data_IF_876213782928
#
_entry.id   IF_876213782928
#
_cell.length_a   1.000
_cell.length_b   1.000
_cell.length_c   1.000
_cell.angle_alpha   90.00
_cell.angle_beta   90.00
_cell.angle_gamma   90.00
#
_symmetry.space_group_name_H-M   'P 1'
#
loop_
_entity.id
_entity.type
_entity.pdbx_description
1 polymer ?
#
# COMPACT_ATOMS: atom_id res chain seq x y z
N UNK A 1 14.43 8.30 7.51
CA UNK A 1 14.10 9.50 6.80
C UNK A 1 14.45 9.06 5.40
N UNK A 2 13.27 9.85 4.33
CA UNK A 2 13.31 9.75 3.11
C UNK A 2 12.67 11.02 2.30
N UNK A 3 13.22 11.78 1.41
CA UNK A 3 12.62 12.63 0.41
C UNK A 3 11.41 12.74 0.02
N UNK A 4 11.53 11.17 -0.18
CA UNK A 4 9.99 10.71 -0.96
C UNK A 4 8.89 10.42 -0.26
N UNK A 5 7.37 10.84 -0.75
CA UNK A 5 6.46 10.35 -0.19
C UNK A 5 5.75 8.69 0.45
N UNK A 6 6.87 7.81 -0.95
CA UNK A 6 6.66 6.79 -0.39
C UNK A 6 7.62 6.09 0.59
N UNK A 7 8.36 6.74 1.16
CA UNK A 7 8.96 6.49 2.33
C UNK A 7 8.90 5.44 3.17
N UNK A 8 7.09 5.91 3.56
CA UNK A 8 6.59 4.98 4.51
C UNK A 8 6.35 3.44 3.99
N UNK A 9 6.48 3.13 2.68
CA UNK A 9 6.62 1.91 2.35
C UNK A 9 7.56 0.66 3.09
N UNK A 10 8.39 1.35 3.63
CA UNK A 10 9.69 0.81 4.52
C UNK A 10 9.30 0.46 5.95
N UNK A 11 7.86 1.01 6.15
CA UNK A 11 7.10 0.45 7.35
C UNK A 11 6.59 -1.13 7.12
N UNK A 12 6.50 -1.46 6.12
CA UNK A 12 5.85 -3.28 5.74
C UNK A 12 7.66 -4.28 6.08
N UNK A 13 8.24 -3.33 6.06
CA UNK A 13 9.57 -4.45 6.46
C UNK A 13 10.16 -3.56 8.09
N UNK A 14 9.24 -3.17 8.50
CA UNK A 14 9.75 -2.92 10.49
C UNK A 14 10.26 -1.81 10.62
N UNK A 15 9.98 -0.82 9.87
CA UNK A 15 11.02 0.51 9.92
C UNK A 15 10.17 1.58 10.64
N UNK A 16 10.33 2.28 10.80
CA UNK A 16 9.78 3.63 11.48
C UNK A 16 9.83 4.63 10.49
N UNK A 17 9.68 4.57 9.12
CA UNK A 17 9.86 5.29 8.24
C UNK A 17 9.45 6.15 7.56
N UNK A 18 10.09 7.64 7.71
CA UNK A 18 8.79 8.75 7.25
C UNK A 18 9.77 9.68 6.55
N UNK A 19 8.60 10.23 5.57
CA UNK A 19 9.09 10.76 4.31
C UNK A 19 8.71 12.49 4.75
N UNK A 20 9.93 13.37 4.63
CA UNK A 20 10.00 14.67 5.09
C UNK A 20 10.58 15.45 3.35
N UNK A 21 9.89 16.81 3.91
CA UNK A 21 10.34 17.62 2.85
C UNK A 21 11.63 18.11 2.81
N UNK A 22 12.10 18.55 1.79
CA UNK A 22 13.86 18.67 1.24
C UNK A 22 14.45 19.60 2.20
N UNK A 23 13.43 20.79 2.96
CA UNK A 23 14.58 21.76 3.95
C UNK A 23 14.88 20.56 5.17
N UNK A 24 14.25 19.59 5.13
CA UNK A 24 14.38 19.16 6.77
C UNK A 24 15.53 17.82 6.23
N UNK A 25 15.49 17.72 4.93
CA UNK A 25 16.11 16.33 4.34
C UNK A 25 17.83 17.37 4.57
N UNK A 26 18.01 18.46 4.27
CA UNK A 26 19.18 18.99 4.19
C UNK A 26 19.59 19.15 5.67
N UNK A 27 18.46 19.92 6.74
CA UNK A 27 18.98 19.98 7.82
C UNK A 27 19.44 18.47 8.43
N UNK A 28 19.19 17.08 8.41
CA UNK A 28 19.31 16.10 9.03
C UNK A 28 20.89 15.43 7.90
N UNK A 29 20.76 16.30 6.80
CA UNK A 29 22.15 15.92 6.15
C UNK A 29 23.49 16.88 7.16
N UNK A 30 22.87 17.67 6.87
CA UNK A 30 24.04 18.93 7.68
C UNK A 30 24.27 18.03 9.67
N UNK A 31 23.84 17.16 10.24
CA UNK A 31 23.70 16.92 11.14
C UNK A 31 22.90 17.28 12.15
N UNK A 32 21.64 18.21 11.97
CA UNK A 32 20.88 18.87 12.40
C UNK A 32 19.57 18.05 13.23
N UNK A 33 19.42 17.75 14.20
CA UNK A 33 18.51 17.41 14.68
C UNK A 33 16.45 16.90 14.16
N UNK A 34 16.07 16.04 13.55
CA UNK A 34 14.74 16.62 12.72
C UNK A 34 14.27 16.58 14.25
N UNK A 35 13.19 17.50 14.39
CA UNK A 35 12.57 17.11 15.37
C UNK A 35 11.10 16.90 15.02
N UNK A 36 10.21 15.73 15.54
CA UNK A 36 9.03 15.28 15.15
C UNK A 36 8.36 15.59 16.62
N UNK A 37 6.98 16.50 16.80
CA UNK A 37 6.39 16.70 17.99
C UNK A 37 5.88 14.66 17.92
N UNK A 38 5.65 14.27 19.53
CA UNK A 38 4.83 12.67 19.81
C UNK A 38 4.34 12.89 18.85
N UNK A 39 3.94 11.96 17.94
CA UNK A 39 2.69 11.20 17.74
C UNK A 39 1.75 10.56 18.64
N UNK A 40 0.37 11.24 18.06
CA UNK A 40 -0.36 9.78 18.48
C UNK A 40 -0.26 8.19 17.92
N UNK A 41 -0.65 7.23 18.98
CA UNK A 41 -0.72 5.88 18.21
C UNK A 41 -2.05 5.28 18.09
N UNK A 42 -2.08 4.74 16.92
CA UNK A 42 -2.96 4.54 16.38
C UNK A 42 -3.01 2.95 15.74
N UNK A 43 -3.32 1.89 16.97
CA UNK A 43 -3.54 0.51 16.78
C UNK A 43 -4.90 -0.37 15.82
N UNK A 44 -4.30 -0.66 15.17
CA UNK A 44 -5.06 -1.30 13.60
C UNK A 44 -4.99 -3.01 14.14
N UNK A 45 -5.93 -3.51 14.81
CA UNK A 45 -5.81 -5.01 15.22
C UNK A 45 -6.02 -6.02 14.12
N UNK A 46 -5.53 -6.71 13.22
CA UNK A 46 -5.74 -7.66 12.47
C UNK A 46 -6.20 -8.82 12.33
N UNK A 47 -7.28 -9.43 12.30
CA UNK A 47 -7.76 -11.08 13.12
C UNK A 47 -7.86 -11.56 11.82
N UNK A 48 -7.98 -12.69 11.97
CA UNK A 48 -8.31 -14.17 10.80
C UNK A 48 -7.54 -13.95 9.77
N UNK A 49 -7.74 -14.14 8.06
CA UNK A 49 -6.90 -14.13 6.78
C UNK A 49 -7.49 -13.53 6.04
N UNK A 50 -7.18 -12.92 5.13
CA UNK A 50 -7.37 -12.85 3.93
C UNK A 50 -8.14 -13.63 3.16
N UNK A 51 -9.14 -13.92 2.24
CA UNK A 51 -9.94 -14.92 1.69
C UNK A 51 -10.58 -14.15 0.24
N UNK A 52 -11.03 -14.85 -0.41
CA UNK A 52 -11.73 -14.62 -1.88
C UNK A 52 -10.68 -14.08 -2.94
N UNK A 53 -11.37 -12.76 -3.34
CA UNK A 53 -10.51 -11.86 -3.58
C UNK A 53 -10.40 -10.64 -3.11
N UNK A 54 -10.59 -10.74 -1.38
CA UNK A 54 -9.60 -9.70 -0.98
C UNK A 54 -8.28 -9.23 -0.84
N UNK A 55 -7.76 -8.31 -0.97
CA UNK A 55 -6.06 -8.09 -0.58
C UNK A 55 -5.70 -7.36 0.13
N UNK A 56 -4.37 -6.89 0.32
CA UNK A 56 -3.83 -5.95 1.28
C UNK A 56 -4.25 -4.91 1.03
N UNK A 57 -4.40 -4.41 0.02
CA UNK A 57 -5.06 -3.12 -0.64
C UNK A 57 -6.38 -2.87 0.09
N UNK A 58 -7.35 -3.76 0.40
CA UNK A 58 -8.83 -4.06 0.46
C UNK A 58 -8.55 -3.14 2.45
N UNK A 59 -7.62 -4.32 2.98
CA UNK A 59 -7.28 -3.48 4.40
C UNK A 59 -7.32 -2.22 4.84
N UNK A 60 -6.45 -1.48 3.92
CA UNK A 60 -5.79 0.51 4.25
C UNK A 60 -7.24 1.03 3.76
N UNK A 61 -7.96 0.68 2.35
CA UNK A 61 -9.62 1.18 1.85
C UNK A 61 -10.27 0.95 2.84
N UNK A 62 -10.27 -0.11 3.85
CA UNK A 62 -11.31 0.08 4.58
C UNK A 62 -10.59 1.17 6.25
N UNK A 63 -9.60 0.95 6.52
CA UNK A 63 -8.93 1.80 7.19
C UNK A 63 -9.13 3.54 6.86
N UNK A 64 -9.28 3.83 5.87
CA UNK A 64 -9.43 4.73 5.05
C UNK A 64 -10.54 5.14 5.22
N UNK A 65 -11.69 4.65 5.21
CA UNK A 65 -12.91 4.59 5.51
C UNK A 65 -13.49 4.91 6.67
N UNK A 66 -12.69 4.50 7.43
CA UNK A 66 -12.82 4.50 9.10
C UNK A 66 -12.45 6.12 9.53
N UNK A 67 -11.21 5.91 9.03
CA UNK A 67 -9.81 7.62 9.84
C UNK A 67 -10.26 8.65 9.23
N UNK A 68 -10.63 8.54 7.73
CA UNK A 68 -11.21 9.72 6.74
C UNK A 68 -9.45 9.97 6.42
N UNK A 69 -9.75 10.89 5.81
CA UNK A 69 -8.35 11.55 5.13
C UNK A 69 -7.53 12.08 6.16
N UNK A 70 -8.62 12.53 6.98
CA UNK A 70 -7.26 13.43 8.60
C UNK A 70 -7.37 12.85 9.60
N UNK A 71 -8.13 11.85 9.38
CA UNK A 71 -8.00 10.63 10.84
C UNK A 71 -6.81 10.55 11.49
N UNK A 72 -5.74 10.21 10.55
CA UNK A 72 -4.18 10.01 11.33
C UNK A 72 -3.35 10.99 11.12
N UNK A 73 -3.94 12.21 11.46
CA UNK A 73 -3.10 13.54 11.51
C UNK A 73 -2.11 13.80 12.68
N UNK A 74 -1.01 13.62 12.18
CA UNK A 74 -0.19 13.09 13.64
C UNK A 74 0.31 11.96 14.31
N UNK A 75 0.14 10.98 13.79
CA UNK A 75 -0.32 9.87 14.80
C UNK A 75 0.69 9.01 13.77
N UNK A 76 0.71 7.75 14.21
CA UNK A 76 1.49 6.60 13.36
C UNK A 76 0.59 5.00 13.73
N UNK A 77 0.18 4.52 12.57
CA UNK A 77 -0.55 3.85 12.74
C UNK A 77 0.50 2.12 12.92
N UNK A 78 0.09 1.75 13.68
CA UNK A 78 0.65 0.46 14.24
C UNK A 78 -0.36 -0.66 13.77
N UNK A 79 0.29 -1.69 12.98
CA UNK A 79 -0.57 -2.93 12.63
C UNK A 79 -0.34 -4.13 13.09
N UNK A 80 -1.07 -4.79 14.23
CA UNK A 80 -0.87 -6.08 14.77
C UNK A 80 -1.50 -7.43 14.58
N UNK A 81 -1.84 -8.21 15.58
CA UNK A 81 -2.34 -9.49 15.69
C UNK A 81 -2.12 -10.35 14.41
N UNK A 82 -2.60 -11.62 14.44
CA UNK A 82 -2.39 -12.90 14.17
C UNK A 82 -2.87 -12.38 12.21
N UNK A 83 -3.59 -11.63 12.31
CA UNK A 83 -4.16 -11.67 10.86
C UNK A 83 -3.01 -10.50 9.76
N UNK A 84 -1.91 -9.36 10.50
CA UNK A 84 -1.22 -9.21 10.42
C UNK A 84 0.06 -9.95 10.19
N UNK A 85 0.54 -11.07 10.47
CA UNK A 85 1.60 -12.12 9.95
C UNK A 85 0.74 -12.85 9.17
N UNK A 86 -0.48 -12.52 8.57
CA UNK A 86 -0.66 -13.87 7.77
C UNK A 86 -0.65 -13.02 6.26
N UNK A 87 -0.10 -11.47 6.18
CA UNK A 87 -0.26 -10.62 5.01
C UNK A 87 1.44 -10.94 4.08
N UNK A 88 1.71 -10.47 3.16
CA UNK A 88 3.16 -10.63 2.34
C UNK A 88 3.46 -9.12 2.81
N UNK A 89 4.88 -9.13 2.63
CA UNK A 89 5.87 -8.24 3.38
C UNK A 89 5.46 -7.12 1.98
N UNK A 90 5.33 -7.20 1.05
CA UNK A 90 4.87 -6.21 -0.26
C UNK A 90 3.60 -5.83 0.02
N UNK A 91 2.72 -6.50 0.27
CA UNK A 91 1.08 -6.09 0.75
C UNK A 91 1.30 -4.97 2.05
N UNK A 92 2.34 -5.27 3.27
CA UNK A 92 2.53 -5.00 4.44
C UNK A 92 3.21 -3.23 3.53
N UNK A 93 3.66 -2.72 3.05
CA UNK A 93 4.36 -2.24 2.34
C UNK A 93 3.14 -1.46 1.62
N UNK A 94 2.40 -1.74 0.83
CA UNK A 94 0.52 -1.15 0.09
C UNK A 94 0.31 -0.43 1.37
N UNK A 95 0.02 -1.41 2.46
CA UNK A 95 -0.82 -0.51 3.39
C UNK A 95 0.33 0.58 4.07
N UNK A 96 1.27 0.20 4.05
CA UNK A 96 2.02 1.04 5.28
C UNK A 96 1.91 2.47 3.82
N UNK A 97 2.26 2.64 2.60
CA UNK A 97 2.25 3.13 1.18
C UNK A 97 1.20 4.29 1.77
N UNK A 98 -0.33 3.78 2.10
CA UNK A 98 -1.65 4.70 1.71
C UNK A 98 -2.19 5.26 2.59
N UNK A 99 -0.87 4.93 4.18
CA UNK A 99 -1.18 5.21 5.34
C UNK A 99 -1.13 7.05 4.89
N UNK A 100 -0.26 7.77 4.10
CA UNK A 100 -0.56 9.11 3.56
C UNK A 100 -2.04 9.91 3.41
N UNK A 101 -2.74 8.69 3.02
CA UNK A 101 -3.76 9.10 2.09
C UNK A 101 -4.90 9.49 3.45
N UNK A 102 -4.69 8.84 4.68
CA UNK A 102 -5.87 9.21 5.52
C UNK A 102 -4.51 10.51 6.67
N UNK A 103 -3.43 10.83 6.38
CA UNK A 103 -3.19 11.87 6.96
C UNK A 103 -1.65 11.04 7.95
N UNK A 104 -1.45 10.11 8.26
CA UNK A 104 -0.87 9.82 9.45
C UNK A 104 0.57 9.94 8.70
N UNK A 105 1.73 10.26 10.03
CA UNK A 105 3.01 10.21 9.62
C UNK A 105 3.53 9.45 9.16
N UNK A 106 3.01 8.15 9.58
CA UNK A 106 3.98 6.78 8.99
C UNK A 106 3.22 5.53 9.39
N UNK A 107 3.35 4.39 9.14
CA UNK A 107 2.74 3.05 9.20
C UNK A 107 3.68 1.96 9.55
N UNK A 108 3.15 1.31 10.48
CA UNK A 108 4.42 -0.20 10.64
C UNK A 108 4.44 -1.12 10.95
N UNK A 109 4.12 -1.98 10.57
CA UNK A 109 4.24 -3.58 10.64
C UNK A 109 5.84 -4.04 12.03
N UNK A 110 4.90 -4.60 12.99
CA UNK A 110 5.99 -5.75 13.47
C UNK A 110 7.17 -6.94 12.40
N UNK A 111 8.18 -6.94 12.80
CA UNK A 111 8.76 -8.39 11.69
C UNK A 111 8.30 -9.34 12.07
N UNK A 112 8.40 -9.84 11.01
CA UNK A 112 8.43 -11.12 11.01
C UNK A 112 8.53 -11.82 9.56
N UNK A 113 8.56 -13.68 9.59
CA UNK A 113 8.66 -14.54 8.67
C UNK A 113 8.05 -14.26 7.46
N UNK A 114 7.34 -13.38 6.55
CA UNK A 114 7.26 -12.10 5.70
C UNK A 114 8.41 -11.55 4.82
N UNK A 115 8.78 -11.16 6.22
CA UNK A 115 9.85 -9.99 6.25
C UNK A 115 11.31 -10.37 5.88
N UNK A 116 11.13 -11.39 6.56
CA UNK A 116 12.78 -12.42 6.44
C UNK A 116 12.67 -13.18 5.09
N UNK A 117 11.35 -13.55 4.41
CA UNK A 117 11.37 -14.60 3.18
C UNK A 117 11.67 -13.04 2.02
N UNK A 118 11.15 -12.02 2.09
CA UNK A 118 11.39 -10.88 1.28
C UNK A 118 12.80 -10.57 0.79
N UNK A 119 13.33 -10.46 1.90
CA UNK A 119 14.84 -9.78 2.35
C UNK A 119 15.74 -11.07 1.50
N UNK A 120 15.48 -12.20 1.97
CA UNK A 120 16.12 -13.47 1.76
C UNK A 120 16.11 -13.67 0.03
N UNK A 121 14.87 -13.60 -0.59
CA UNK A 121 14.28 -13.19 -2.12
C UNK A 121 15.04 -12.52 -2.56
N UNK A 122 15.24 -11.25 -2.13
CA UNK A 122 16.19 -9.68 -2.79
C UNK A 122 17.31 -9.75 -2.51
N UNK A 123 18.42 -10.79 -1.59
CA UNK A 123 19.39 -10.73 -1.64
C UNK A 123 20.42 -9.89 -0.23
N UNK A 124 19.44 -10.31 0.58
CA UNK A 124 19.71 -8.97 1.98
C UNK A 124 19.62 -10.30 2.98
N UNK A 125 20.18 -11.17 3.24
CA UNK A 125 20.65 -12.40 3.90
C UNK A 125 21.33 -11.98 5.29
N UNK A 126 22.36 -10.97 4.93
CA UNK A 126 23.17 -10.28 5.90
C UNK A 126 21.90 -9.51 6.84
N UNK A 127 20.70 -8.95 6.32
CA UNK A 127 20.19 -7.93 7.10
C UNK A 127 19.39 -9.25 7.84
N UNK A 128 18.56 -10.19 7.28
CA UNK A 128 17.83 -11.01 7.86
C UNK A 128 18.51 -11.57 9.13
N UNK A 129 20.02 -12.05 8.94
CA UNK A 129 20.62 -12.36 10.27
C UNK A 129 20.51 -11.13 11.32
N UNK A 130 20.95 -10.07 10.87
CA UNK A 130 21.55 -8.62 12.27
C UNK A 130 19.80 -8.50 12.96
N UNK A 131 18.45 -8.79 11.50
CA UNK A 131 16.99 -8.95 12.20
C UNK A 131 17.12 -9.86 13.18
N UNK A 132 17.47 -11.37 13.25
CA UNK A 132 16.94 -12.29 13.64
C UNK A 132 17.99 -12.26 14.95
N UNK A 133 19.29 -11.47 15.74
CA UNK A 133 20.17 -11.46 16.73
C UNK A 133 18.80 -10.71 17.41
N UNK A 134 17.85 -9.41 16.73
CA UNK A 134 16.91 -8.50 17.77
C UNK A 134 15.81 -8.56 17.70
N UNK A 135 15.26 -9.71 17.08
CA UNK A 135 13.34 -9.82 16.51
C UNK A 135 12.96 -9.76 17.46
N UNK A 136 13.17 -9.89 18.80
CA UNK A 136 12.43 -9.58 20.26
C UNK A 136 11.73 -8.06 20.32
N UNK A 137 12.80 -7.32 19.87
CA UNK A 137 12.74 -5.54 19.61
C UNK A 137 11.88 -5.20 19.07
N UNK A 138 11.67 -5.67 17.36
CA UNK A 138 11.44 -5.45 16.51
C UNK A 138 9.80 -6.21 15.72
N UNK A 139 9.32 -6.68 17.29
CA UNK A 139 7.85 -6.89 17.32
C UNK A 139 6.96 -6.13 17.93
N UNK A 140 5.33 -6.54 18.18
CA UNK A 140 4.67 -5.45 18.89
C UNK A 140 5.17 -6.80 20.18
N UNK A 141 5.07 -5.39 21.26
CA UNK A 141 5.18 -6.28 23.19
C UNK A 141 4.12 -6.85 23.25
N UNK A 142 4.22 -8.05 24.21
CA UNK A 142 2.77 -8.90 24.18
C UNK A 142 1.95 -8.37 25.21
N UNK A 143 1.93 -7.60 25.90
CA UNK A 143 1.28 -6.43 26.42
C UNK A 143 -0.43 -5.93 25.48
N UNK A 144 0.61 -5.30 24.10
CA UNK A 144 -0.51 -4.65 23.35
C UNK A 144 -1.53 -5.43 22.88
N UNK A 145 -1.24 -6.87 22.93
CA UNK A 145 -2.19 -8.02 22.23
C UNK A 145 -3.27 -8.01 23.61
N UNK A 146 -2.89 -8.28 24.63
CA UNK A 146 -3.65 -8.49 26.08
C UNK A 146 -4.80 -6.96 26.01
N UNK A 147 -4.05 -6.10 26.26
CA UNK A 147 -4.48 -4.97 26.76
C UNK A 147 -4.00 -3.60 25.25
N UNK A 148 -4.69 -3.65 24.52
CA UNK A 148 -4.25 -2.75 23.15
C UNK A 148 -4.42 -1.26 23.45
N UNK A 149 -5.91 -1.36 24.29
CA UNK A 149 -6.23 0.01 24.73
C UNK A 149 -5.63 1.08 25.80
N UNK A 150 -4.97 0.65 26.23
CA UNK A 150 -3.53 1.08 27.58
C UNK A 150 -2.51 1.83 26.98
N UNK A 151 -2.28 1.19 25.47
CA UNK A 151 -0.75 1.47 24.65
C UNK A 151 -1.06 2.70 23.14
N UNK A 152 -2.27 2.52 22.95
CA UNK A 152 -2.74 3.30 21.85
C UNK A 152 -3.66 3.86 22.21
N UNK A 153 -3.75 5.37 21.45
CA UNK A 153 -4.82 6.55 21.71
C UNK A 153 -6.41 5.87 20.91
N UNK A 154 -5.99 5.35 19.89
CA UNK A 154 -7.09 4.77 19.15
C UNK A 154 -7.29 3.15 19.09
N UNK A 155 -7.65 2.37 18.84
CA UNK A 155 -7.82 0.89 17.97
C UNK A 155 -8.72 1.14 17.23
N UNK A 156 -8.75 0.35 15.98
CA UNK A 156 -9.44 -0.19 15.27
C UNK A 156 -9.27 -1.69 15.17
N UNK A 157 -10.41 -2.64 14.78
CA UNK A 157 -10.69 -3.62 14.64
C UNK A 157 -10.98 -4.41 13.36
N UNK A 158 -10.03 -5.13 12.23
CA UNK A 158 -10.45 -5.51 10.91
C UNK A 158 -10.34 -7.35 11.08
N UNK A 159 -11.62 -7.70 11.06
CA UNK A 159 -11.39 -9.16 11.13
C UNK A 159 -11.28 -9.08 9.39
N UNK A 160 -10.36 -9.77 8.82
CA UNK A 160 -10.03 -10.29 7.38
C UNK A 160 -10.70 -11.49 6.45
N UNK A 161 -11.22 -12.35 7.33
CA UNK A 161 -12.34 -13.59 6.99
C UNK A 161 -13.86 -12.73 6.37
N UNK A 162 -14.02 -11.60 7.04
CA UNK A 162 -15.23 -10.70 6.42
C UNK A 162 -14.77 -9.78 5.73
N UNK A 163 -13.44 -9.26 5.37
CA UNK A 163 -12.86 -8.71 4.80
C UNK A 163 -13.33 -8.93 3.22
N UNK A 164 -14.00 -7.77 2.52
CA UNK A 164 -14.44 -8.05 1.13
C UNK A 164 -13.95 -6.48 0.36
N UNK A 165 -13.86 -7.11 -0.78
CA UNK A 165 -13.01 -6.22 -2.10
C UNK A 165 -13.83 -4.67 -1.59
N UNK A 166 -12.92 -3.79 -1.64
CA UNK A 166 -13.58 -2.17 -1.85
C UNK A 166 -13.18 -1.56 -2.76
N UNK A 167 -13.95 -0.38 -3.14
CA UNK A 167 -13.36 0.44 -4.27
C UNK A 167 -13.73 1.41 -3.10
N UNK A 168 -12.52 2.97 -3.16
CA UNK A 168 -12.59 4.09 -2.60
C UNK A 168 -12.85 5.36 -3.99
N UNK A 169 -14.21 5.78 -3.33
CA UNK A 169 -13.81 7.12 -4.44
C UNK A 169 -15.59 6.95 -4.90
N UNK A 170 -16.11 7.63 -5.75
CA UNK A 170 -15.19 9.34 -6.20
C UNK A 170 -14.80 10.00 -5.83
N UNK A 171 -14.26 11.12 -5.98
CA UNK A 171 -13.68 11.75 -5.70
C UNK A 171 -12.90 12.31 -4.38
N UNK A 172 -13.09 11.48 -3.71
CA UNK A 172 -11.84 11.57 -2.72
C UNK A 172 -12.00 9.95 -2.25
N UNK A 173 -10.53 9.97 -1.70
CA UNK A 173 -9.98 8.70 -1.52
C UNK A 173 -10.48 7.88 0.14
N UNK A 174 -11.24 8.62 0.84
CA UNK A 174 -11.80 7.82 2.01
C UNK A 174 -13.09 7.30 1.86
N UNK A 175 -13.81 7.48 0.88
CA UNK A 175 -15.11 6.92 0.38
C UNK A 175 -15.39 5.75 0.07
N UNK A 176 -15.24 5.13 1.34
CA UNK A 176 -14.97 3.29 1.03
C UNK A 176 -16.42 3.04 0.97
N UNK A 177 -16.50 1.52 -0.31
CA UNK A 177 -17.59 1.16 -0.51
C UNK A 177 -17.30 -0.07 -1.06
N UNK A 178 -17.75 -1.66 -0.33
CA UNK A 178 -17.68 -2.53 -0.87
C UNK A 178 -17.89 -3.04 -2.51
N UNK A 179 -17.37 -4.01 -2.80
CA UNK A 179 -17.62 -4.14 -4.15
C UNK A 179 -18.90 -4.28 -4.85
N UNK A 180 -19.69 -5.27 -3.33
CA UNK A 180 -20.56 -5.58 -3.47
C UNK A 180 -22.40 -4.53 -3.79
N UNK A 181 -21.86 -3.39 -3.20
CA UNK A 181 -22.71 -2.62 -2.97
C UNK A 181 -22.62 -1.56 -3.98
N UNK A 182 -21.21 -1.27 -4.66
CA UNK A 182 -20.94 0.00 -5.57
C UNK A 182 -22.27 0.21 -6.84
N UNK A 183 -22.49 -1.27 -7.10
CA UNK A 183 -23.57 -0.55 -8.04
C UNK A 183 -24.80 0.04 -8.01
N UNK A 184 -25.40 -0.34 -6.65
CA UNK A 184 -26.81 0.77 -5.91
C UNK A 184 -26.01 1.58 -5.87
N UNK A 185 -25.14 2.16 -4.85
CA UNK A 185 -24.27 3.14 -4.98
C UNK A 185 -24.14 4.09 -5.73
N UNK A 186 -23.59 3.76 -6.66
CA UNK A 186 -23.52 4.60 -7.71
C UNK A 186 -24.42 4.84 -8.34
N UNK A 187 -25.55 4.19 -8.50
CA UNK A 187 -26.89 4.57 -9.27
C UNK A 187 -27.83 5.73 -8.69
N UNK A 188 -27.61 5.17 -7.15
CA UNK A 188 -28.65 5.95 -6.31
C UNK A 188 -27.71 7.45 -6.23
N UNK A 189 -26.56 7.56 -6.44
CA UNK A 189 -25.50 9.10 -6.05
C UNK A 189 -25.10 9.54 -7.56
N UNK A 190 -25.83 8.90 -8.29
CA UNK A 190 -25.32 9.24 -9.70
C UNK A 190 -23.91 9.38 -10.45
N UNK A 191 -23.23 8.30 -10.07
CA UNK A 191 -21.75 7.73 -10.44
C UNK A 191 -21.22 7.84 -11.84
N UNK A 192 -20.76 8.52 -12.26
CA UNK A 192 -20.34 7.88 -13.77
C UNK A 192 -20.29 6.38 -13.97
N UNK A 193 -20.99 5.66 -15.01
CA UNK A 193 -20.35 4.39 -14.65
C UNK A 193 -19.70 3.67 -16.03
N UNK A 194 -19.17 4.63 -16.61
CA UNK A 194 -18.19 4.56 -17.54
C UNK A 194 -16.92 4.69 -17.20
N UNK A 195 -15.89 3.87 -17.44
CA UNK A 195 -14.44 4.14 -17.34
C UNK A 195 -13.51 4.30 -18.31
N UNK A 196 -12.89 5.42 -18.91
CA UNK A 196 -12.11 5.52 -19.99
C UNK A 196 -11.01 4.82 -19.93
N UNK A 197 -10.16 5.04 -18.99
CA UNK A 197 -8.94 4.22 -18.32
C UNK A 197 -9.10 4.11 -16.85
N UNK A 198 -8.36 2.18 -17.30
CA UNK A 198 -7.84 1.78 -16.06
C UNK A 198 -6.53 1.70 -15.74
N UNK A 199 -5.92 1.64 -14.98
CA UNK A 199 -4.39 1.51 -14.36
C UNK A 199 -4.53 0.50 -13.00
N UNK A 200 -3.56 -0.31 -13.56
CA UNK A 200 -2.41 -1.08 -12.57
C UNK A 200 -1.92 -0.79 -12.67
N UNK A 201 -1.16 -0.31 -11.17
CA UNK A 201 0.66 -0.09 -10.89
C UNK A 201 0.70 1.16 -9.96
N UNK A 202 1.70 1.89 -11.01
CA UNK A 202 2.61 3.01 -9.91
C UNK A 202 3.66 2.55 -9.02
N UNK A 203 3.44 3.59 -7.98
CA UNK A 203 4.00 3.39 -6.56
C UNK A 203 3.32 2.29 -5.58
N UNK A 204 2.44 2.64 -5.88
CA UNK A 204 1.51 1.51 -4.36
C UNK A 204 1.06 -0.05 -4.96
N UNK A 205 0.75 -0.53 -5.83
CA UNK A 205 0.20 -1.28 -6.39
C UNK A 205 0.79 -1.95 -7.37
N UNK A 206 2.32 -2.27 -7.22
CA UNK A 206 3.35 -2.62 -8.65
C UNK A 206 4.21 -3.59 -8.61
N UNK A 207 3.84 -4.44 -7.72
CA UNK A 207 5.07 -5.82 -6.70
C UNK A 207 4.60 -6.29 -8.11
N UNK A 208 5.74 -7.40 -8.02
CA UNK A 208 5.56 -8.88 -8.85
C UNK A 208 4.28 -9.56 -8.43
N UNK A 209 4.22 -9.81 -7.04
CA UNK A 209 2.92 -10.04 -6.49
C UNK A 209 1.69 -9.63 -7.33
N UNK A 210 1.72 -8.38 -7.19
CA UNK A 210 0.37 -7.30 -7.75
C UNK A 210 0.19 -7.78 -9.16
N UNK A 211 1.51 -7.81 -9.98
CA UNK A 211 1.33 -7.98 -11.21
C UNK A 211 0.88 -9.64 -11.72
N UNK A 212 1.33 -10.14 -10.47
CA UNK A 212 1.05 -11.91 -11.20
C UNK A 212 0.04 -12.32 -10.78
N UNK A 213 -0.94 -11.70 -10.05
CA UNK A 213 -1.97 -11.84 -9.61
C UNK A 213 -3.49 -10.99 -10.69
N UNK A 214 -2.81 -9.50 -11.27
CA UNK A 214 -3.78 -9.14 -12.16
C UNK A 214 -3.46 -9.96 -13.42
N UNK A 215 -2.55 -10.62 -13.84
CA UNK A 215 -1.83 -11.13 -14.92
C UNK A 215 -3.35 -13.17 -15.02
N UNK A 216 -3.24 -13.13 -14.04
CA UNK A 216 -3.94 -14.04 -13.51
C UNK A 216 -5.46 -13.85 -13.71
N UNK A 217 -5.90 -13.19 -12.98
CA UNK A 217 -7.12 -12.33 -13.51
C UNK A 217 -7.46 -12.25 -15.34
N UNK A 218 -6.49 -11.48 -15.84
CA UNK A 218 -6.20 -11.51 -17.00
C UNK A 218 -6.33 -12.57 -18.38
N UNK A 219 -5.61 -13.33 -17.90
CA UNK A 219 -5.47 -14.79 -18.40
C UNK A 219 -7.23 -15.18 -18.37
N UNK A 220 -7.57 -15.47 -17.28
CA UNK A 220 -9.30 -15.81 -17.06
C UNK A 220 -9.99 -15.50 -18.13
N UNK A 221 -9.85 -14.03 -18.35
CA UNK A 221 -11.21 -13.07 -19.16
C UNK A 221 -10.81 -13.35 -20.02
N UNK A 222 -9.98 -13.56 -21.06
CA UNK A 222 -8.97 -13.96 -21.75
C UNK A 222 -9.52 -15.26 -22.55
N UNK A 223 -9.35 -16.42 -21.24
CA UNK A 223 -10.26 -17.68 -21.88
C UNK A 223 -11.54 -17.66 -22.10
N UNK A 224 -12.05 -16.99 -21.28
CA UNK A 224 -13.63 -16.65 -21.18
C UNK A 224 -13.87 -15.56 -22.35
N UNK A 225 -13.42 -15.18 -22.83
CA UNK A 225 -13.72 -14.24 -24.29
C UNK A 225 -14.15 -13.07 -24.11
N UNK A 226 -13.65 -12.58 -22.96
CA UNK A 226 -14.14 -11.31 -22.29
C UNK A 226 -13.17 -10.05 -22.72
N UNK A 227 -13.80 -8.71 -23.33
CA UNK A 227 -12.90 -7.88 -24.20
C UNK A 227 -12.88 -6.70 -22.93
N UNK A 228 -11.60 -5.99 -22.78
CA UNK A 228 -12.14 -4.66 -21.62
C UNK A 228 -12.15 -3.72 -22.51
N UNK A 229 -13.27 -2.61 -22.28
CA UNK A 229 -14.10 -1.93 -22.85
C UNK A 229 -13.12 -0.38 -22.90
N UNK A 230 -12.21 -0.27 -21.86
CA UNK A 230 -11.86 0.93 -21.18
C UNK A 230 -10.26 0.61 -21.84
N UNK A 231 -9.27 1.85 -22.01
CA UNK A 231 -8.32 1.78 -21.97
C UNK A 231 -7.34 1.07 -20.89
N UNK A 232 -6.34 0.46 -20.76
CA UNK A 232 -5.99 -0.41 -19.53
C UNK A 232 -4.64 -0.09 -19.67
N UNK A 233 -3.77 0.72 -18.99
CA UNK A 233 -2.49 0.61 -18.40
C UNK A 233 -1.78 -0.09 -17.30
N UNK A 234 -0.31 -0.93 -17.47
CA UNK A 234 -0.19 -1.13 -16.48
C UNK A 234 1.75 -0.37 -15.98
N UNK A 235 1.66 -0.09 -14.89
CA UNK A 235 2.92 0.54 -14.80
C UNK A 235 3.65 -0.16 -13.87
N UNK A 236 4.68 -0.97 -13.72
CA UNK A 236 5.54 -1.76 -13.08
C UNK A 236 6.08 -0.87 -11.95
N UNK A 237 6.27 -1.18 -10.78
CA UNK A 237 7.23 -0.21 -10.14
C UNK A 237 8.22 -0.20 -10.03
N UNK A 238 9.18 -0.90 -10.35
CA UNK A 238 10.45 -0.29 -10.92
C UNK A 238 11.16 -1.07 -12.15
N UNK A 239 11.97 -1.11 -12.88
CA UNK A 239 12.63 -1.61 -13.61
C UNK A 239 12.76 -3.20 -13.69
N UNK A 240 13.46 -3.50 -12.22
CA UNK A 240 13.76 -4.46 -12.06
C UNK A 240 12.00 -5.28 -11.99
N UNK A 241 11.61 -4.81 -11.61
CA UNK A 241 9.92 -5.63 -11.68
C UNK A 241 9.13 -5.55 -12.93
N UNK A 242 9.44 -4.91 -13.55
CA UNK A 242 9.63 -5.27 -14.93
C UNK A 242 9.85 -5.76 -16.12
N UNK A 243 11.61 -6.15 -15.80
CA UNK A 243 12.14 -6.78 -16.09
C UNK A 243 11.46 -8.73 -15.70
N UNK A 244 11.62 -9.07 -14.53
CA UNK A 244 11.19 -10.14 -14.41
C UNK A 244 9.42 -10.79 -14.27
N UNK A 245 9.09 -9.66 -14.52
CA UNK A 245 7.47 -9.72 -15.46
C UNK A 245 7.69 -10.27 -16.30
N UNK A 246 8.39 -9.30 -17.52
CA UNK A 246 8.60 -9.75 -18.78
C UNK A 246 9.48 -11.02 -19.24
N UNK A 247 10.35 -11.83 -18.24
CA UNK A 247 10.81 -12.56 -18.19
C UNK A 247 9.87 -14.05 -17.89
N UNK A 248 9.41 -14.16 -17.49
CA UNK A 248 8.12 -15.03 -16.57
C UNK A 248 6.62 -14.73 -18.01
N UNK A 249 7.07 -14.28 -18.35
CA UNK A 249 6.08 -13.66 -19.91
C UNK A 249 4.76 -13.13 -19.13
N UNK A 250 4.53 -12.50 -17.80
CA UNK A 250 3.34 -11.69 -17.37
C UNK A 250 2.96 -10.22 -18.56
N UNK A 251 3.94 -9.98 -18.56
CA UNK A 251 3.48 -8.81 -19.34
C UNK A 251 3.35 -8.78 -21.33
N UNK A 252 3.46 -9.85 -21.48
CA UNK A 252 2.62 -10.75 -22.69
C UNK A 252 1.44 -10.62 -23.04
N UNK A 253 0.63 -11.38 -21.07
CA UNK A 253 -0.74 -11.27 -20.70
C UNK A 253 -1.45 -10.32 -21.12
N UNK A 254 -0.82 -8.92 -20.48
CA UNK A 254 -1.34 -7.81 -20.40
C UNK A 254 -1.44 -7.05 -22.06
N UNK A 255 -0.33 -7.41 -22.91
CA UNK A 255 -0.19 -6.86 -23.84
C UNK A 255 -1.29 -7.47 -24.96
N UNK A 256 -1.41 -8.90 -25.09
CA UNK A 256 -2.24 -9.81 -25.43
C UNK A 256 -4.27 -9.34 -25.22
N UNK A 257 -3.95 -8.29 -24.40
CA UNK A 257 -5.17 -7.07 -23.91
C UNK A 257 -5.30 -6.21 -24.50
N UNK A 258 -4.19 -5.74 -25.06
CA UNK A 258 -4.06 -4.28 -25.89
C UNK A 258 -3.83 -2.99 -24.72
N UNK A 259 -3.26 -3.46 -23.68
CA UNK A 259 -3.10 -2.62 -23.03
C UNK A 259 -1.88 -2.19 -22.82
N UNK A 260 -1.55 -0.74 -22.49
CA UNK A 260 -0.06 -0.18 -22.61
C UNK A 260 0.60 -0.73 -21.45
N UNK A 261 1.83 -0.82 -21.35
CA UNK A 261 3.15 -0.92 -20.68
C UNK A 261 3.51 0.65 -20.77
N UNK A 262 3.60 1.40 -19.14
CA UNK A 262 4.58 2.28 -18.97
C UNK A 262 5.14 2.47 -18.22
N UNK A 263 6.30 2.36 -17.75
CA UNK A 263 7.06 3.09 -16.54
C UNK A 263 6.56 4.21 -15.97
N UNK A 264 6.82 4.13 -14.79
CA UNK A 264 6.41 5.29 -13.83
C UNK A 264 6.98 6.87 -14.48
N UNK A 265 7.95 7.11 -15.16
CA UNK A 265 8.07 8.07 -15.30
C UNK A 265 7.90 8.66 -16.72
N UNK A 266 6.64 7.73 -17.30
CA UNK A 266 6.05 8.08 -18.65
C UNK A 266 4.65 7.71 -18.40
N UNK A 267 3.94 7.66 -16.67
CA UNK A 267 2.63 7.46 -16.08
C UNK A 267 1.92 8.15 -17.00
N UNK A 268 0.85 7.98 -17.53
CA UNK A 268 -0.32 9.39 -17.97
C UNK A 268 -1.01 10.02 -16.93
N UNK A 269 -0.74 10.25 -15.80
CA UNK A 269 -0.78 11.45 -14.64
C UNK A 269 -0.51 12.25 -15.09
N UNK A 270 -1.50 13.18 -15.25
CA UNK A 270 -1.03 14.81 -15.10
C UNK A 270 -0.29 15.48 -13.87
N UNK A 271 -0.11 14.77 -12.69
CA UNK A 271 0.46 14.90 -11.07
C UNK A 271 1.77 14.32 -11.92
N UNK A 272 2.12 13.55 -12.52
CA UNK A 272 3.82 12.98 -12.90
C UNK A 272 4.03 13.42 -14.24
N UNK A 273 3.71 14.65 -14.76
CA UNK A 273 4.05 14.99 -15.84
C UNK A 273 4.62 16.50 -15.61
N UNK A 274 4.53 17.70 -16.89
CA UNK A 274 5.28 18.75 -16.47
C UNK A 274 4.89 19.60 -15.23
N UNK A 275 3.60 19.56 -14.20
CA UNK A 275 3.30 20.32 -13.83
C UNK A 275 4.09 20.07 -12.44
N UNK A 276 4.46 18.59 -12.14
CA UNK A 276 5.34 18.73 -10.94
C UNK A 276 6.50 19.41 -10.99
N UNK A 277 6.54 20.85 -11.85
CA UNK A 277 7.55 21.80 -11.26
C UNK A 277 6.50 23.02 -10.97
N UNK A 278 5.65 22.83 -10.07
CA UNK A 278 5.48 24.14 -8.93
C UNK A 278 6.53 24.39 -8.47
N UNK A 279 7.02 25.62 -8.26
CA UNK A 279 8.06 26.50 -7.79
C UNK A 279 7.39 25.83 -6.03
N UNK A 280 8.47 25.71 -5.47
CA UNK A 280 8.62 25.35 -3.75
C UNK A 280 8.78 26.89 -3.31
N UNK A 281 7.81 27.97 -3.77
CA UNK A 281 7.67 29.20 -3.24
C UNK A 281 6.38 29.54 -3.60
N UNK A 282 5.25 29.73 -2.40
CA UNK A 282 4.53 30.18 -1.67
C UNK A 282 3.76 29.96 -0.16
#
# INVERSE_FOLDING_TARGET
IGTDSHTVNAGGLGMVAIGVGGADAVDVMAGMPWELKFPKLIGVHLKGNLNGWSSAKDVILKVAGILTVKGGTGAIIEYFGEGAKSLSCTGKGTICNMGAEVGATTSIFGYDESMERYLNSTGRTDIVKAAEEVKHHLTADPEVYTNPEEYFDQVIEINLDELSPHLNGPFTPDLATPVSEMKEKAAKEKWPLDVDWGLIGSCTNSSYEDLSRAASIASQAKKSKLKIKSKLGINPGSEQVRYTAERDGLIKIFEDLESKICLLYTSPSPRDGLLSRMPSSA
#
